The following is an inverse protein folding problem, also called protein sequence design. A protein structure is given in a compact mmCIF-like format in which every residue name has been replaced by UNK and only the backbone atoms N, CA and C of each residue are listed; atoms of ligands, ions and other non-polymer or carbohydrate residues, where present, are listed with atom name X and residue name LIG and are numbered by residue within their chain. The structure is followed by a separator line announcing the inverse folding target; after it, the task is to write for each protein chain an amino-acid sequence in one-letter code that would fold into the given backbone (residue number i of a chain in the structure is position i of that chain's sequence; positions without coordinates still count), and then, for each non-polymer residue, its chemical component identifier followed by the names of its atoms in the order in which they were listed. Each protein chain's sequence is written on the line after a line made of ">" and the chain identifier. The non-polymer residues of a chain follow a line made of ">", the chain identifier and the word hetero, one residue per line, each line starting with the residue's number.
data_IF_092429405919
#
_entry.id   IF_092429405919
#
_cell.length_a   1.000
_cell.length_b   1.000
_cell.length_c   1.000
_cell.angle_alpha   90.00
_cell.angle_beta   90.00
_cell.angle_gamma   90.00
#
_symmetry.space_group_name_H-M   'P 1'
#
loop_
_entity.id
_entity.type
_entity.pdbx_description
1 polymer ?
#
# COMPACT_ATOMS: atom_id res chain seq x y z
N UNK A 1 7.96 -11.65 22.10
CA UNK A 1 7.11 -10.41 22.02
C UNK A 1 7.26 -9.97 20.46
N UNK A 2 6.52 -9.59 20.08
CA UNK A 2 5.83 -9.54 18.44
C UNK A 2 6.54 -7.50 18.63
N UNK A 3 7.77 -7.49 17.51
CA UNK A 3 8.23 -6.22 17.94
C UNK A 3 6.52 -5.05 17.57
N UNK A 4 6.64 -4.09 18.11
CA UNK A 4 5.06 -3.21 17.74
C UNK A 4 5.84 -2.25 16.79
N UNK A 5 4.64 -2.45 15.86
CA UNK A 5 5.27 -1.57 14.57
C UNK A 5 4.17 -0.39 14.34
N UNK A 6 4.16 0.79 14.53
CA UNK A 6 3.60 1.54 14.11
C UNK A 6 3.23 2.58 13.12
N UNK A 7 2.31 3.41 12.39
CA UNK A 7 2.51 4.51 11.33
C UNK A 7 2.60 5.59 12.00
N UNK A 8 3.49 6.36 11.91
CA UNK A 8 3.33 8.12 12.13
C UNK A 8 3.96 9.03 11.13
N UNK A 9 2.98 9.94 11.64
CA UNK A 9 2.94 11.26 10.77
C UNK A 9 4.31 12.11 10.20
N UNK A 10 5.08 11.52 11.05
CA UNK A 10 6.32 12.70 11.24
C UNK A 10 7.39 12.07 10.53
N UNK A 11 7.32 11.01 10.09
CA UNK A 11 8.46 10.32 9.64
C UNK A 11 8.06 9.97 7.69
N UNK A 12 7.18 10.63 7.30
CA UNK A 12 7.11 10.41 6.42
C UNK A 12 7.77 11.11 5.03
N UNK A 13 8.04 10.80 4.15
CA UNK A 13 9.19 11.22 3.23
C UNK A 13 9.08 12.30 2.32
N UNK A 14 7.88 12.65 2.07
CA UNK A 14 6.97 12.89 0.97
C UNK A 14 6.36 14.35 1.57
N UNK A 15 7.06 15.56 1.65
CA UNK A 15 6.22 16.88 2.37
C UNK A 15 6.46 18.12 1.00
N UNK A 16 5.23 18.68 1.15
CA UNK A 16 5.62 19.79 0.04
C UNK A 16 5.30 21.41 1.19
N UNK A 17 5.75 22.33 0.60
CA UNK A 17 5.38 23.54 1.29
C UNK A 17 4.85 24.12 1.06
N UNK A 18 3.43 24.49 1.42
CA UNK A 18 2.53 25.54 1.30
C UNK A 18 2.14 26.38 2.66
N UNK A 19 2.39 27.61 2.04
CA UNK A 19 2.38 28.78 2.56
C UNK A 19 3.37 28.64 4.54
N UNK A 20 4.69 27.93 3.47
CA UNK A 20 5.89 28.10 4.72
C UNK A 20 5.64 26.65 5.59
N UNK A 21 4.28 26.02 5.76
CA UNK A 21 4.51 24.77 6.66
C UNK A 21 4.39 23.30 5.87
N UNK A 22 5.25 22.69 6.26
CA UNK A 22 5.49 21.42 5.66
C UNK A 22 4.39 20.58 5.72
N UNK A 23 3.45 20.66 4.32
CA UNK A 23 2.62 19.08 4.58
C UNK A 23 2.56 18.00 3.55
N UNK A 24 2.22 16.88 4.31
CA UNK A 24 2.17 15.44 3.75
C UNK A 24 1.62 15.81 2.09
N UNK A 25 2.58 15.19 1.31
CA UNK A 25 2.40 15.07 -0.13
C UNK A 25 1.07 13.97 -0.33
N UNK A 26 -0.38 14.84 -0.29
CA UNK A 26 -1.51 13.51 -0.58
C UNK A 26 -1.56 12.97 -2.05
N UNK A 27 -1.72 11.76 -2.31
CA UNK A 27 -2.40 11.45 -3.73
C UNK A 27 -2.66 12.13 -4.33
N UNK A 28 -2.13 13.17 -5.92
CA UNK A 28 -3.43 13.44 -6.40
C UNK A 28 -4.58 12.83 -7.04
N UNK A 29 -5.68 13.64 -6.98
CA UNK A 29 -6.91 13.18 -7.60
C UNK A 29 -6.49 12.79 -9.14
N UNK A 30 -6.51 13.06 -9.54
CA UNK A 30 -6.01 12.80 -11.41
C UNK A 30 -5.05 11.22 -11.19
N UNK A 31 -3.78 11.33 -10.57
CA UNK A 31 -3.59 10.18 -10.31
C UNK A 31 -4.20 8.99 -9.53
N UNK A 32 -4.99 9.13 -8.45
CA UNK A 32 -5.83 8.30 -7.92
C UNK A 32 -7.06 7.85 -8.87
N UNK A 33 -7.57 8.63 -9.93
CA UNK A 33 -8.59 8.21 -11.39
C UNK A 33 -7.67 7.32 -12.17
N UNK A 34 -6.61 7.41 -12.88
CA UNK A 34 -6.05 6.72 -13.21
C UNK A 34 -5.34 5.38 -12.70
N UNK A 35 -4.89 5.38 -11.49
CA UNK A 35 -4.92 4.11 -10.89
C UNK A 35 -6.38 3.01 -10.76
N UNK A 36 -7.11 3.94 -10.10
CA UNK A 36 -8.68 3.21 -10.20
C UNK A 36 -9.21 2.55 -11.08
N UNK A 37 -9.26 3.28 -12.39
CA UNK A 37 -9.39 2.75 -13.68
C UNK A 37 -8.77 1.45 -13.66
N UNK A 38 -7.39 1.15 -13.90
CA UNK A 38 -6.50 0.35 -13.98
C UNK A 38 -7.32 -1.19 -12.57
N UNK A 39 -7.64 -0.89 -11.41
CA UNK A 39 -7.91 -1.25 -10.08
C UNK A 39 -9.12 -1.59 -10.37
N UNK A 40 -10.20 -1.09 -10.50
CA UNK A 40 -11.22 -1.69 -10.40
C UNK A 40 -12.09 -2.99 -11.20
N UNK A 41 -11.56 -2.82 -12.27
CA UNK A 41 -12.55 -4.22 -13.28
C UNK A 41 -11.55 -5.42 -12.42
N UNK A 42 -10.79 -5.57 -11.67
CA UNK A 42 -9.91 -6.62 -11.56
C UNK A 42 -10.42 -7.20 -9.58
N UNK A 43 -11.52 -6.36 -9.26
CA UNK A 43 -11.80 -6.18 -8.01
C UNK A 43 -13.26 -7.13 -8.43
N UNK A 44 -14.47 -7.97 -7.60
CA UNK A 44 -15.60 -9.28 -7.95
C UNK A 44 -16.38 -7.89 -7.41
N UNK A 45 -17.78 -8.00 -7.57
CA UNK A 45 -18.96 -7.61 -7.31
C UNK A 45 -19.48 -8.01 -6.01
N UNK A 46 -19.21 -7.53 -5.09
CA UNK A 46 -19.54 -8.57 -3.72
C UNK A 46 -18.31 -8.06 -2.73
N UNK A 47 -16.93 -8.09 -3.49
CA UNK A 47 -15.60 -7.84 -2.43
C UNK A 47 -15.72 -6.86 -1.59
N UNK A 48 -15.22 -7.19 -0.72
CA UNK A 48 -14.68 -6.48 0.48
C UNK A 48 -13.27 -5.24 0.21
N UNK A 49 -13.34 -4.17 0.69
CA UNK A 49 -12.04 -3.39 -0.01
C UNK A 49 -11.56 -2.40 1.76
N UNK A 50 -10.33 -2.39 1.98
CA UNK A 50 -9.90 -2.08 2.82
C UNK A 50 -8.68 -0.65 1.98
N UNK A 51 -8.87 0.59 2.75
CA UNK A 51 -7.69 1.19 2.26
C UNK A 51 -6.79 1.19 4.06
N UNK A 52 -5.69 0.38 3.28
CA UNK A 52 -4.76 0.53 5.17
C UNK A 52 -4.52 2.30 5.47
N UNK A 53 -4.38 3.21 4.47
CA UNK A 53 -3.66 4.55 4.88
C UNK A 53 -4.71 5.73 4.23
N UNK A 54 -5.81 5.79 4.28
CA UNK A 54 -6.39 6.57 4.15
C UNK A 54 -6.49 8.25 3.52
N UNK A 55 -5.36 8.78 4.46
CA UNK A 55 -5.46 10.08 4.41
C UNK A 55 -6.66 11.21 4.24
N UNK A 56 -5.94 11.74 3.12
CA UNK A 56 -7.40 12.54 2.78
C UNK A 56 -8.72 11.61 1.82
N UNK A 57 -8.23 10.45 1.36
CA UNK A 57 -9.42 9.87 1.21
C UNK A 57 -9.12 9.44 -0.36
N UNK A 58 -8.47 9.55 -0.97
CA UNK A 58 -7.94 10.01 -2.55
C UNK A 58 -8.04 8.51 -3.18
N UNK A 59 -8.13 7.37 -2.76
CA UNK A 59 -8.41 6.25 -3.37
C UNK A 59 -9.84 5.86 -2.40
N UNK A 60 -10.07 5.61 -1.04
CA UNK A 60 -11.14 5.79 -0.65
C UNK A 60 -12.58 6.46 -0.98
N UNK A 61 -12.41 7.42 -1.40
CA UNK A 61 -13.97 8.03 -2.02
C UNK A 61 -14.38 7.36 -3.61
N UNK A 62 -13.16 6.89 -4.28
CA UNK A 62 -13.83 6.41 -5.89
C UNK A 62 -13.41 4.67 -5.19
N UNK A 63 -13.58 4.17 -4.21
CA UNK A 63 -14.44 2.40 -3.89
C UNK A 63 -15.33 2.41 -3.68
N UNK A 64 -16.41 1.12 -5.40
CA UNK A 64 -17.76 1.70 -4.98
C UNK A 64 -17.67 0.78 -3.97
N UNK A 65 -17.02 -0.28 -3.50
CA UNK A 65 -17.26 -1.79 -2.79
C UNK A 65 -17.67 -1.52 -1.10
N UNK A 66 -18.27 -2.48 -1.01
CA UNK A 66 -17.98 -2.10 0.68
C UNK A 66 -16.68 -2.15 1.42
N UNK A 67 -16.65 -1.00 1.97
CA UNK A 67 -14.85 -0.38 2.20
C UNK A 67 -15.23 -0.01 3.86
N UNK A 68 -13.56 0.04 4.19
CA UNK A 68 -12.98 -0.37 5.35
C UNK A 68 -11.73 0.96 5.23
N UNK A 69 -11.10 1.47 6.17
CA UNK A 69 -10.14 2.18 5.86
C UNK A 69 -9.29 2.11 7.37
N UNK A 70 -8.75 2.46 7.36
CA UNK A 70 -7.24 3.01 8.56
C UNK A 70 -7.03 4.28 8.35
N UNK A 71 -6.98 5.27 9.62
CA UNK A 71 -6.22 6.51 9.49
C UNK A 71 -5.53 6.64 10.82
N UNK A 72 -4.74 7.31 10.90
CA UNK A 72 -3.84 6.64 12.52
C UNK A 72 -4.24 8.50 12.78
N UNK A 73 -4.36 9.68 12.24
CA UNK A 73 -5.04 10.80 12.90
C UNK A 73 -6.32 10.90 13.38
N UNK A 74 -7.14 9.80 13.18
CA UNK A 74 -8.40 9.44 13.36
C UNK A 74 -8.25 8.17 14.53
N UNK A 75 -6.86 7.87 15.19
CA UNK A 75 -6.37 6.92 16.00
C UNK A 75 -6.96 5.07 15.34
N UNK A 76 -7.16 5.30 14.21
CA UNK A 76 -7.26 4.08 13.59
C UNK A 76 -5.90 3.23 12.98
N UNK A 77 -4.75 2.51 13.61
CA UNK A 77 -3.56 2.10 13.46
C UNK A 77 -3.75 1.02 12.78
N UNK A 78 -3.33 0.96 11.55
CA UNK A 78 -3.35 0.13 10.56
C UNK A 78 -2.55 -1.34 11.31
N UNK A 79 -1.39 -1.41 12.13
CA UNK A 79 -0.87 -2.51 12.31
C UNK A 79 -1.58 -2.96 13.52
N UNK A 80 -2.62 -2.53 14.31
CA UNK A 80 -3.70 -2.96 15.43
C UNK A 80 -4.80 -3.33 14.26
N UNK A 81 -5.09 -3.40 13.18
CA UNK A 81 -6.33 -3.44 12.29
C UNK A 81 -6.36 -5.12 12.58
N UNK A 82 -6.85 -5.88 12.45
CA UNK A 82 -7.03 -7.68 12.71
C UNK A 82 -8.56 -7.82 12.02
N UNK A 83 -9.70 -7.36 11.44
CA UNK A 83 -10.36 -7.81 10.73
C UNK A 83 -9.73 -8.10 9.05
N UNK A 84 -10.32 -8.99 8.32
CA UNK A 84 -10.14 -9.56 6.92
C UNK A 84 -11.05 -8.82 6.16
N UNK A 85 -10.27 -9.01 4.54
CA UNK A 85 -11.32 -8.28 3.68
C UNK A 85 -10.45 -8.89 2.50
N UNK A 86 -11.21 -8.65 1.28
CA UNK A 86 -10.83 -9.62 0.04
C UNK A 86 -9.76 -8.50 -0.57
N UNK A 87 -10.20 -7.15 -0.58
CA UNK A 87 -8.69 -6.76 -1.29
C UNK A 87 -8.31 -5.62 -0.31
N UNK A 88 -7.27 -5.04 -0.46
CA UNK A 88 -6.61 -3.19 -0.03
C UNK A 88 -6.14 -2.65 -1.04
N UNK A 89 -6.26 -1.63 -0.87
CA UNK A 89 -5.65 -0.77 -1.97
C UNK A 89 -4.89 0.46 -1.17
N UNK A 90 -4.32 1.23 -1.80
CA UNK A 90 -3.10 2.41 -0.69
C UNK A 90 -1.96 3.00 -1.39
N UNK A 91 -1.93 4.17 -1.10
CA UNK A 91 -0.89 4.81 -1.48
C UNK A 91 0.28 4.95 0.34
N UNK A 92 0.67 3.29 0.30
CA UNK A 92 1.44 3.47 1.57
C UNK A 92 2.65 3.95 2.60
N UNK A 93 2.47 4.76 3.19
CA UNK A 93 3.77 5.20 3.97
C UNK A 93 5.19 4.85 3.47
N UNK A 94 6.49 5.38 3.30
CA UNK A 94 7.83 4.99 2.94
C UNK A 94 8.29 4.36 4.01
N UNK A 95 8.07 4.63 5.15
CA UNK A 95 8.64 4.77 6.72
C UNK A 95 7.45 4.50 7.76
N UNK A 96 7.87 4.03 8.26
CA UNK A 96 7.19 3.55 9.95
C UNK A 96 8.21 3.67 11.28
N UNK A 97 7.52 3.47 12.20
CA UNK A 97 8.35 3.32 13.55
C UNK A 97 8.36 2.21 13.86
N UNK A 98 9.63 1.31 13.85
CA UNK A 98 9.83 0.12 14.72
C UNK A 98 10.87 0.20 16.34
N UNK A 99 10.68 -0.06 17.06
CA UNK A 99 11.10 0.23 18.61
C UNK A 99 11.84 1.70 18.09
N UNK A 100 10.56 2.53 17.60
CA UNK A 100 10.91 4.42 18.19
C UNK A 100 11.87 4.67 17.20
N UNK A 101 12.49 3.83 16.23
CA UNK A 101 13.17 4.09 14.91
C UNK A 101 12.84 4.23 13.71
N UNK A 102 12.88 4.87 12.18
CA UNK A 102 12.40 5.23 11.12
C UNK A 102 12.94 3.56 10.67
N UNK A 103 12.08 2.68 9.99
CA UNK A 103 12.64 1.84 9.26
C UNK A 103 11.54 1.95 7.96
N UNK A 104 12.25 1.36 6.89
CA UNK A 104 11.32 1.20 5.52
C UNK A 104 10.43 0.26 5.78
N UNK A 105 8.91 0.80 5.11
CA UNK A 105 7.71 0.53 5.54
C UNK A 105 7.55 -0.77 4.75
N UNK A 106 7.79 -0.54 3.59
CA UNK A 106 6.70 -1.34 2.62
C UNK A 106 6.99 -3.16 3.15
N UNK A 107 8.02 -3.56 3.60
CA UNK A 107 8.30 -4.73 3.80
C UNK A 107 7.12 -5.39 4.84
N UNK A 108 6.89 -4.25 6.49
CA UNK A 108 5.85 -4.85 7.47
C UNK A 108 4.75 -4.67 7.17
N UNK A 109 4.65 -3.19 6.36
CA UNK A 109 2.99 -3.56 5.61
C UNK A 109 2.84 -4.31 4.68
N UNK A 110 3.48 -4.87 3.24
CA UNK A 110 3.09 -6.16 2.51
C UNK A 110 2.75 -7.19 4.10
N UNK A 111 3.90 -7.21 4.78
CA UNK A 111 3.75 -8.73 5.47
C UNK A 111 2.37 -8.86 6.63
N UNK A 112 2.06 -7.54 6.35
CA UNK A 112 0.49 -7.80 7.20
C UNK A 112 -0.29 -7.48 6.34
N UNK A 113 -0.73 -6.82 5.24
CA UNK A 113 -1.56 -6.47 4.38
C UNK A 113 -1.73 -8.32 4.14
N UNK A 114 -1.21 -9.19 3.88
CA UNK A 114 -1.08 -10.79 3.45
C UNK A 114 -1.66 -11.30 4.48
N UNK A 115 -1.73 -10.68 5.47
CA UNK A 115 -2.71 -11.30 6.91
C UNK A 115 -4.04 -11.28 6.63
N UNK A 116 -4.16 -9.53 6.35
CA UNK A 116 -5.29 -9.27 6.13
C UNK A 116 -6.81 -9.77 4.80
N UNK A 117 -5.91 -9.91 3.85
CA UNK A 117 -6.50 -9.78 2.30
C UNK A 117 -6.63 -11.23 1.98
N UNK A 118 -7.84 -11.72 1.85
CA UNK A 118 -8.70 -12.88 1.18
C UNK A 118 -8.01 -13.29 -0.37
N UNK A 119 -7.80 -12.08 -1.30
CA UNK A 119 -7.33 -12.31 -2.40
C UNK A 119 -6.43 -11.42 -3.05
N UNK A 120 -5.80 -10.27 -2.43
CA UNK A 120 -5.04 -9.21 -2.92
C UNK A 120 -4.80 -8.41 -2.53
N UNK A 121 -4.05 -7.46 -2.69
CA UNK A 121 -4.15 -6.41 -3.13
C UNK A 121 -2.93 -5.37 -3.96
N UNK A 122 -3.87 -4.11 -4.19
CA UNK A 122 -2.85 -2.64 -4.90
C UNK A 122 -2.13 -2.06 -4.11
N UNK A 123 -0.90 -1.63 -4.10
CA UNK A 123 -0.22 -0.79 -3.19
C UNK A 123 0.72 0.53 -4.48
N UNK A 124 0.17 1.69 -4.39
CA UNK A 124 0.91 2.62 -5.55
C UNK A 124 2.22 2.94 -4.64
N UNK A 125 3.28 2.49 -5.51
CA UNK A 125 4.73 2.42 -4.64
C UNK A 125 5.71 3.25 -5.28
N UNK A 126 6.68 4.03 -4.58
CA UNK A 126 8.37 4.11 -5.78
C UNK A 126 9.34 3.40 -5.92
N UNK A 127 10.34 3.76 -6.88
CA UNK A 127 11.18 2.79 -7.00
C UNK A 127 12.05 2.22 -5.55
N UNK A 128 11.42 2.48 -4.42
CA UNK A 128 12.55 2.02 -3.57
C UNK A 128 11.67 0.49 -2.92
N UNK A 129 10.90 0.01 -3.29
CA UNK A 129 10.43 -1.04 -3.28
C UNK A 129 10.98 -2.22 -4.19
N UNK A 130 11.48 -2.13 -5.11
CA UNK A 130 12.58 -3.11 -5.51
C UNK A 130 13.82 -3.09 -5.08
N UNK A 131 14.32 -2.59 -4.38
CA UNK A 131 15.66 -2.48 -3.52
C UNK A 131 14.76 -3.26 -2.34
N UNK A 132 13.61 -3.59 -1.77
CA UNK A 132 13.39 -4.64 -1.06
C UNK A 132 12.85 -6.20 -1.25
N UNK A 133 12.76 -5.86 -2.45
CA UNK A 133 12.39 -7.19 -2.99
C UNK A 133 13.41 -8.34 -3.42
N UNK A 134 14.16 -9.45 -2.45
CA UNK A 134 14.96 -9.67 -2.42
C UNK A 134 14.48 -11.01 -3.38
N UNK A 135 15.14 -12.45 -3.92
CA UNK A 135 14.63 -13.39 -4.24
C UNK A 135 14.54 -14.14 -3.49
N UNK A 136 15.14 -14.41 -2.18
CA UNK A 136 14.69 -15.17 -0.73
C UNK A 136 13.15 -14.36 -0.64
N UNK A 137 13.25 -13.57 -0.62
CA UNK A 137 11.62 -12.66 -0.52
C UNK A 137 10.30 -13.25 -0.79
N UNK A 138 10.53 -12.92 -2.40
CA UNK A 138 9.69 -13.27 -3.30
C UNK A 138 9.67 -14.68 -3.29
N UNK A 139 10.50 -15.79 -2.95
CA UNK A 139 10.10 -17.31 -2.92
C UNK A 139 9.93 -17.92 -1.69
N UNK A 140 9.67 -17.10 -0.71
CA UNK A 140 8.82 -16.96 0.44
C UNK A 140 7.82 -16.57 0.61
N UNK A 141 7.16 -15.50 -0.36
CA UNK A 141 5.77 -14.73 -0.51
C UNK A 141 5.27 -16.28 -1.31
N UNK A 142 5.89 -16.70 -2.34
CA UNK A 142 5.23 -17.52 -3.07
C UNK A 142 5.42 -19.02 -2.58
N UNK A 143 5.64 -19.21 -1.29
CA UNK A 143 5.39 -21.07 -0.72
C UNK A 143 4.76 -20.49 -0.20
N UNK A 144 3.84 -19.20 0.28
CA UNK A 144 2.92 -18.83 1.14
C UNK A 144 1.67 -18.63 0.51
N UNK A 145 1.37 -18.88 -1.42
CA UNK A 145 0.15 -18.65 -2.05
C UNK A 145 0.46 -17.44 -2.40
N UNK A 146 1.49 -16.20 -2.39
CA UNK A 146 1.41 -14.67 -2.39
C UNK A 146 2.72 -14.64 -3.44
N UNK A 147 2.11 -13.85 -4.70
CA UNK A 147 2.45 -13.71 -5.73
C UNK A 147 2.49 -11.98 -6.16
N UNK A 148 3.63 -11.52 -6.76
CA UNK A 148 3.45 -10.24 -7.53
C UNK A 148 2.93 -10.55 -8.90
N UNK A 149 1.76 -10.62 -9.24
CA UNK A 149 0.57 -10.39 -10.14
C UNK A 149 0.39 -9.91 -11.20
N UNK A 150 1.13 -8.44 -10.79
CA UNK A 150 0.42 -7.44 -11.78
C UNK A 150 1.26 -5.76 -11.61
N UNK A 151 1.53 -5.18 -12.51
CA UNK A 151 2.39 -3.51 -12.09
C UNK A 151 2.17 -2.89 -13.39
N UNK A 152 1.95 -1.68 -12.83
CA UNK A 152 1.15 -0.73 -13.51
C UNK A 152 2.25 0.37 -13.49
N UNK A 153 2.76 1.14 -14.26
CA UNK A 153 3.97 2.04 -14.41
C UNK A 153 2.96 3.30 -14.25
N UNK A 154 3.10 4.46 -12.86
CA UNK A 154 2.51 5.86 -13.30
C UNK A 154 3.37 7.02 -13.13
N UNK A 155 3.08 8.13 -14.22
CA UNK A 155 3.61 9.03 -13.98
C UNK A 155 3.38 10.30 -12.81
N UNK A 156 3.61 10.30 -12.11
CA UNK A 156 2.63 11.51 -10.87
C UNK A 156 3.53 13.04 -11.62
N UNK A 157 3.15 13.98 -12.18
CA UNK A 157 3.79 15.02 -12.44
C UNK A 157 4.15 16.05 -11.25
N UNK A 158 3.88 16.30 -10.33
CA UNK A 158 3.83 16.80 -9.11
C UNK A 158 4.79 16.31 -7.84
N UNK A 159 5.21 14.72 -8.36
CA UNK A 159 6.34 13.81 -7.79
C UNK A 159 7.26 13.41 -8.83
N UNK A 160 8.86 14.22 -7.59
CA UNK A 160 9.71 13.41 -8.12
C UNK A 160 10.12 11.94 -7.96
N UNK A 161 10.30 11.26 -8.95
CA UNK A 161 10.85 9.52 -8.96
C UNK A 161 9.85 8.73 -10.22
N UNK A 162 10.18 7.72 -9.76
CA UNK A 162 8.91 6.58 -10.72
C UNK A 162 8.30 6.10 -9.59
N UNK A 163 7.17 5.89 -10.11
CA UNK A 163 6.20 5.26 -9.41
C UNK A 163 5.56 3.95 -10.24
N UNK A 164 4.73 3.66 -9.43
CA UNK A 164 4.25 1.76 -9.90
C UNK A 164 3.05 1.29 -8.80
N UNK A 165 2.19 0.75 -9.68
CA UNK A 165 0.90 0.21 -8.90
C UNK A 165 1.67 -1.44 -8.99
N UNK A 166 1.31 -1.86 -7.71
CA UNK A 166 1.85 -3.18 -7.88
C UNK A 166 0.64 -3.90 -7.38
N UNK A 167 0.31 -5.21 -8.28
CA UNK A 167 -0.59 -6.38 -7.73
C UNK A 167 -0.18 -7.64 -6.58
N UNK A 168 -0.19 -7.42 -5.52
CA UNK A 168 -0.09 -8.72 -5.43
C UNK A 168 -1.80 -9.73 -4.92
N UNK A 169 -1.22 -11.08 -5.27
CA UNK A 169 -2.52 -11.57 -5.35
C UNK A 169 -2.32 -13.15 -4.60
N UNK A 170 -3.49 -13.88 -3.75
CA UNK A 170 -3.04 -15.09 -3.39
C UNK A 170 -3.26 -15.86 -4.15
N UNK A 171 -2.54 -17.07 -4.34
CA UNK A 171 -2.86 -18.15 -4.98
C UNK A 171 -2.71 -17.22 -6.83
N UNK A 172 -1.98 -16.22 -7.07
CA UNK A 172 -2.32 -15.70 -8.14
C UNK A 172 -0.49 -16.01 -8.83
N UNK A 173 -0.36 -15.84 -10.29
CA UNK A 173 0.86 -16.16 -10.94
C UNK A 173 1.65 -15.34 -10.57
N UNK A 174 3.14 -15.40 -10.55
CA UNK A 174 4.04 -14.20 -10.48
C UNK A 174 4.70 -13.98 -11.88
N UNK A 175 4.24 -12.89 -12.03
CA UNK A 175 4.99 -11.79 -13.27
C UNK A 175 6.70 -12.11 -13.49
N UNK A 176 7.21 -11.96 -12.17
CA UNK A 176 8.89 -11.92 -11.53
C UNK A 176 8.97 -13.02 -11.92
N UNK A 177 10.47 -13.47 -12.17
CA UNK A 177 11.27 -14.25 -12.53
C UNK A 177 11.85 -14.33 -11.25
N UNK A 178 12.34 -15.44 -10.74
CA UNK A 178 13.08 -15.53 -9.56
C UNK A 178 13.88 -16.75 -9.18
N UNK A 179 13.75 -17.76 -9.88
CA UNK A 179 14.22 -19.20 -10.11
C UNK A 179 15.67 -18.99 -10.20
#
# INVERSE_FOLDING_TARGET
>A
MGQIISSNKGIYSNYEIIDGQKKLMMTPNETAEEVMEWILPQIGEGDTVLEPFRGDGAFYDKIPHEKYYCEIDEGIDFFHYDETVDWAISNPPFRVLQNGEPVNAFIPIINHTMKLCNKGFFYLVNHKLWSSLTVKRLRDWNETGWAVSGIKIIEIKKWYGRYYVIKFEKDGISILNFD
#
